data_IF_519906621065
#
_entry.id   IF_519906621065
#
_cell.length_a   1.000
_cell.length_b   1.000
_cell.length_c   1.000
_cell.angle_alpha   90.00
_cell.angle_beta   90.00
_cell.angle_gamma   90.00
#
_symmetry.space_group_name_H-M   'P 1'
#
loop_
_entity.id
_entity.type
_entity.pdbx_description
1 polymer ?
#
# COMPACT_ATOMS: atom_id res chain seq x y z
N UNK A 1 -51.14 -16.16 -5.19
CA UNK A 1 -50.03 -16.11 -4.35
C UNK A 1 -49.55 -15.83 -5.41
N UNK A 2 -48.34 -14.60 -5.99
CA UNK A 2 -47.07 -14.56 -7.03
C UNK A 2 -46.02 -14.93 -5.62
N UNK A 3 -45.34 -15.20 -6.65
CA UNK A 3 -44.00 -15.87 -6.46
C UNK A 3 -42.81 -14.45 -6.16
N UNK A 4 -42.81 -14.23 -4.76
CA UNK A 4 -41.73 -13.54 -4.39
C UNK A 4 -40.45 -13.50 -5.14
N UNK A 5 -39.74 -14.45 -5.55
CA UNK A 5 -38.85 -14.76 -6.75
C UNK A 5 -38.68 -14.22 -8.12
N UNK A 6 -39.89 -14.14 -8.65
CA UNK A 6 -39.72 -13.19 -9.85
C UNK A 6 -39.81 -11.82 -9.78
N UNK A 7 -40.48 -11.23 -8.45
CA UNK A 7 -40.49 -9.80 -8.70
C UNK A 7 -38.90 -9.18 -8.63
N UNK A 8 -37.77 -10.14 -7.62
CA UNK A 8 -36.61 -9.80 -7.39
C UNK A 8 -35.80 -10.42 -8.48
N UNK A 9 -36.14 -11.19 -9.30
CA UNK A 9 -35.38 -11.47 -11.07
C UNK A 9 -35.57 -10.37 -11.77
N UNK A 10 -36.57 -9.53 -12.14
CA UNK A 10 -36.78 -8.39 -12.16
C UNK A 10 -36.25 -7.02 -12.77
N UNK A 11 -36.38 -6.93 -11.39
CA UNK A 11 -35.54 -5.71 -10.65
C UNK A 11 -33.82 -5.64 -10.92
N UNK A 12 -33.60 -6.79 -10.80
CA UNK A 12 -31.62 -6.90 -10.55
C UNK A 12 -31.78 -7.02 -12.75
N UNK A 13 -32.74 -7.45 -13.37
CA UNK A 13 -32.51 -7.69 -14.65
C UNK A 13 -33.09 -6.28 -15.01
N UNK A 14 -33.92 -4.97 -14.65
CA UNK A 14 -34.02 -3.98 -15.08
C UNK A 14 -32.74 -3.21 -14.68
N UNK A 15 -32.54 -3.03 -13.62
CA UNK A 15 -31.16 -2.61 -13.30
C UNK A 15 -29.75 -2.86 -14.12
N UNK A 16 -29.59 -4.04 -14.55
CA UNK A 16 -28.17 -4.34 -15.61
C UNK A 16 -28.64 -3.37 -16.73
N UNK A 17 -30.04 -3.41 -17.34
CA UNK A 17 -30.45 -2.88 -18.38
C UNK A 17 -30.41 -1.61 -18.41
N UNK A 18 -30.41 -1.25 -16.93
CA UNK A 18 -30.39 0.66 -17.25
C UNK A 18 -29.45 1.34 -16.63
N UNK A 19 -28.37 0.63 -16.07
CA UNK A 19 -27.21 0.60 -15.83
C UNK A 19 -25.92 0.63 -16.86
N UNK A 20 -26.25 -0.62 -17.69
CA UNK A 20 -25.44 -0.93 -18.90
C UNK A 20 -26.06 -1.06 -20.27
N UNK A 21 -26.03 -0.21 -21.19
CA UNK A 21 -26.33 -0.38 -22.38
C UNK A 21 -26.20 -1.44 -23.35
N UNK A 22 -26.89 -2.52 -23.50
CA UNK A 22 -26.05 -3.28 -24.45
C UNK A 22 -25.48 -3.08 -25.78
N UNK A 23 -24.10 -3.04 -25.44
CA UNK A 23 -23.09 -2.74 -27.14
C UNK A 23 -23.94 -3.57 -28.24
N UNK A 24 -24.66 -3.30 -28.88
CA UNK A 24 -24.39 -3.46 -30.51
C UNK A 24 -23.10 -3.16 -31.15
N UNK A 25 -22.72 -4.05 -31.64
CA UNK A 25 -21.17 -3.87 -32.83
C UNK A 25 -21.63 -3.31 -33.89
N UNK A 26 -20.83 -1.68 -33.30
CA UNK A 26 -21.22 -0.94 -35.20
C UNK A 26 -20.84 0.38 -35.09
N UNK A 27 -19.72 0.95 -35.75
CA UNK A 27 -19.72 2.46 -35.38
C UNK A 27 -19.33 3.46 -34.25
N UNK A 28 -18.08 3.98 -34.49
CA UNK A 28 -18.00 4.90 -33.20
C UNK A 28 -18.59 6.56 -33.83
N UNK A 29 -19.07 6.88 -31.88
CA UNK A 29 -19.25 8.03 -32.69
C UNK A 29 -19.02 8.92 -31.64
N UNK A 30 -18.04 9.61 -31.57
CA UNK A 30 -17.30 10.51 -30.53
C UNK A 30 -18.31 11.33 -29.84
N UNK A 31 -18.32 11.37 -28.33
CA UNK A 31 -19.13 11.84 -27.29
C UNK A 31 -18.18 12.61 -26.19
N UNK A 32 -17.83 14.15 -26.46
CA UNK A 32 -17.72 15.03 -25.43
C UNK A 32 -18.83 15.08 -24.47
N UNK A 33 -19.41 15.79 -23.38
CA UNK A 33 -20.31 15.89 -22.74
C UNK A 33 -21.57 14.73 -21.93
N UNK A 34 -21.00 14.05 -21.50
CA UNK A 34 -21.35 13.33 -19.83
C UNK A 34 -20.45 13.60 -19.40
N UNK A 35 -20.04 14.52 -18.33
CA UNK A 35 -18.61 14.10 -17.05
C UNK A 35 -19.43 13.25 -16.01
N UNK A 36 -19.50 12.10 -16.28
CA UNK A 36 -19.13 10.93 -15.45
C UNK A 36 -17.92 11.32 -14.93
N UNK A 37 -18.24 11.27 -13.80
CA UNK A 37 -16.85 11.25 -12.53
C UNK A 37 -16.73 10.03 -12.62
N UNK A 38 -15.80 9.34 -13.56
CA UNK A 38 -15.19 8.03 -13.50
C UNK A 38 -14.66 8.42 -11.79
N UNK A 39 -15.06 7.17 -10.71
CA UNK A 39 -14.11 6.89 -10.10
C UNK A 39 -13.10 6.37 -10.90
N UNK A 40 -12.39 6.95 -10.86
CA UNK A 40 -10.42 6.40 -11.12
C UNK A 40 -10.49 5.73 -10.06
N UNK A 41 -10.77 4.12 -10.29
CA UNK A 41 -9.98 3.29 -9.15
C UNK A 41 -8.76 3.72 -9.30
N UNK A 42 -8.32 4.60 -8.74
CA UNK A 42 -6.52 4.54 -9.16
C UNK A 42 -6.11 3.43 -8.73
N UNK A 43 -5.83 2.95 -10.03
CA UNK A 43 -4.62 2.29 -10.38
C UNK A 43 -3.74 2.43 -9.05
N UNK A 44 -3.73 1.43 -8.17
CA UNK A 44 -3.39 1.59 -6.87
C UNK A 44 -1.59 1.78 -7.38
N UNK A 45 -0.73 3.01 -7.51
CA UNK A 45 -0.12 2.30 -7.55
C UNK A 45 1.49 1.52 -6.99
N UNK A 46 1.86 0.57 -7.48
CA UNK A 46 2.27 -0.18 -6.79
C UNK A 46 2.94 -0.10 -5.78
N UNK A 47 3.07 0.31 -4.49
CA UNK A 47 3.37 0.66 -3.08
C UNK A 47 4.79 -0.50 -2.95
N UNK A 48 5.73 -0.11 -2.78
CA UNK A 48 6.93 -0.80 -2.33
C UNK A 48 6.76 -1.11 -1.10
N UNK A 49 7.87 -1.94 -0.01
CA UNK A 49 7.67 -1.89 1.11
C UNK A 49 9.23 -2.13 1.30
N UNK A 50 10.05 -1.11 2.19
CA UNK A 50 11.34 -1.78 2.60
C UNK A 50 11.48 -2.05 4.23
N UNK A 51 11.93 -2.98 4.70
CA UNK A 51 12.00 -3.26 5.43
C UNK A 51 13.60 -3.60 6.63
N UNK A 52 13.90 -2.75 8.00
CA UNK A 52 15.28 -3.13 8.84
C UNK A 52 15.00 -3.85 9.53
N UNK A 53 15.31 -4.84 10.58
CA UNK A 53 15.46 -5.64 11.39
C UNK A 53 16.66 -5.10 12.15
N UNK A 54 16.97 -4.72 13.48
CA UNK A 54 18.02 -4.57 14.15
C UNK A 54 18.53 -4.91 15.39
N UNK A 55 19.34 -5.01 16.06
CA UNK A 55 19.94 -5.48 17.46
C UNK A 55 19.65 -4.56 18.56
N UNK A 56 18.53 -4.08 19.71
CA UNK A 56 17.63 -3.32 20.39
C UNK A 56 17.60 -1.86 19.97
N UNK A 57 16.72 -1.33 20.50
CA UNK A 57 15.63 -0.18 20.36
C UNK A 57 16.59 0.75 19.74
N UNK A 58 17.73 1.24 20.19
CA UNK A 58 18.51 2.35 19.75
C UNK A 58 18.87 2.23 18.22
N UNK A 59 19.14 1.47 17.78
CA UNK A 59 19.68 0.95 16.70
C UNK A 59 18.20 1.52 15.61
N UNK A 60 17.30 0.16 15.40
CA UNK A 60 16.12 0.96 15.27
C UNK A 60 15.59 2.15 14.74
N UNK A 61 15.53 2.56 16.13
CA UNK A 61 15.40 4.25 16.18
C UNK A 61 15.82 5.35 15.05
N UNK A 62 17.22 5.15 15.07
CA UNK A 62 18.44 5.62 14.16
C UNK A 62 17.58 5.12 13.16
N UNK A 63 17.93 3.78 13.11
CA UNK A 63 17.14 3.57 11.63
C UNK A 63 15.78 4.07 10.38
N UNK A 64 15.05 4.03 11.52
CA UNK A 64 13.72 4.48 11.44
C UNK A 64 13.54 6.22 10.85
N UNK A 65 14.53 6.66 11.57
CA UNK A 65 14.38 8.44 11.52
C UNK A 65 15.33 8.71 10.27
N UNK A 66 16.42 7.84 9.95
CA UNK A 66 17.02 8.22 8.56
C UNK A 66 15.71 7.76 7.57
N UNK A 67 15.33 6.48 7.50
CA UNK A 67 14.43 6.00 6.19
C UNK A 67 13.70 7.42 6.33
N UNK A 68 13.07 8.10 6.95
CA UNK A 68 11.91 9.09 6.84
C UNK A 68 12.22 10.48 6.88
N UNK A 69 13.37 10.89 6.94
CA UNK A 69 13.99 11.74 6.22
C UNK A 69 15.31 12.26 4.96
N UNK A 70 15.31 10.94 4.92
CA UNK A 70 15.87 11.01 3.59
C UNK A 70 15.30 10.65 2.22
N UNK A 71 14.01 9.91 2.07
CA UNK A 71 13.13 9.81 0.87
C UNK A 71 11.70 9.85 1.47
N UNK A 72 10.57 9.95 0.54
CA UNK A 72 9.29 10.33 0.62
C UNK A 72 8.90 8.83 0.60
N UNK A 73 8.81 8.65 2.37
CA UNK A 73 8.38 6.98 2.83
C UNK A 73 7.70 7.20 3.29
N UNK A 74 6.67 6.52 4.24
CA UNK A 74 6.03 6.43 5.53
C UNK A 74 6.45 4.95 6.50
N UNK A 75 6.86 5.33 7.14
CA UNK A 75 6.46 4.40 8.53
C UNK A 75 5.00 3.89 8.65
N UNK A 76 4.82 2.21 8.24
CA UNK A 76 3.61 1.69 8.57
C UNK A 76 3.62 0.48 9.81
N UNK A 77 4.59 -0.26 9.83
CA UNK A 77 4.92 -0.73 11.37
C UNK A 77 6.37 -0.65 12.07
N UNK A 78 6.23 -0.81 13.08
CA UNK A 78 7.29 -1.13 14.32
C UNK A 78 6.53 -2.40 15.10
N UNK A 79 8.17 -3.72 14.92
CA UNK A 79 7.43 -4.67 15.79
C UNK A 79 8.94 -5.27 16.39
N UNK A 80 8.51 -5.79 17.35
CA UNK A 80 9.68 -6.35 18.34
C UNK A 80 9.39 -7.79 17.81
N UNK A 81 10.70 -8.56 17.42
CA UNK A 81 10.83 -10.03 17.45
C UNK A 81 11.47 -10.28 18.56
N UNK A 82 11.60 -11.95 18.33
CA UNK A 82 12.71 -12.50 19.49
C UNK A 82 13.94 -12.09 19.57
N UNK A 83 14.62 -12.63 20.87
CA UNK A 83 15.99 -11.76 20.97
C UNK A 83 16.48 -10.94 21.07
N UNK A 84 15.66 -9.80 21.38
CA UNK A 84 16.04 -8.55 21.46
C UNK A 84 15.98 -7.49 20.16
N UNK A 85 15.57 -8.06 18.66
CA UNK A 85 15.33 -7.66 17.81
C UNK A 85 13.95 -6.97 17.62
N UNK A 86 14.51 -6.45 16.33
CA UNK A 86 13.14 -5.09 16.61
C UNK A 86 13.11 -4.34 14.71
N UNK A 87 12.03 -4.58 14.63
CA UNK A 87 11.51 -4.51 12.99
C UNK A 87 11.17 -3.28 12.83
N UNK A 88 11.53 -2.26 11.74
CA UNK A 88 10.69 -0.98 10.86
C UNK A 88 10.48 -1.32 10.00
N UNK A 89 9.14 -1.04 9.05
CA UNK A 89 8.85 -1.29 7.82
C UNK A 89 8.40 0.00 7.46
N UNK A 90 8.60 1.16 6.36
CA UNK A 90 8.34 1.90 5.14
C UNK A 90 7.67 1.59 4.12
N UNK A 91 6.69 2.54 3.58
CA UNK A 91 5.91 2.21 2.19
C UNK A 91 6.71 3.09 0.94
N UNK A 92 6.30 3.63 0.15
CA UNK A 92 6.97 4.43 -0.57
C UNK A 92 6.63 3.74 -2.09
N UNK A 93 6.82 4.46 -3.42
CA UNK A 93 7.59 4.16 -4.85
C UNK A 93 9.15 3.68 -4.44
N UNK A 94 9.09 2.49 -5.26
CA UNK A 94 10.52 1.77 -5.12
C UNK A 94 11.51 2.40 -5.06
N UNK A 95 11.54 3.59 -5.87
CA UNK A 95 13.14 4.21 -5.83
C UNK A 95 13.20 5.20 -4.41
N UNK A 96 12.29 5.48 -3.44
CA UNK A 96 12.13 6.01 -2.48
C UNK A 96 12.60 4.88 -1.57
N UNK A 97 11.75 4.17 -1.20
CA UNK A 97 12.31 2.99 -0.70
C UNK A 97 13.46 2.70 -0.83
N UNK A 98 13.90 2.00 -1.70
CA UNK A 98 15.32 2.14 -2.06
C UNK A 98 16.74 2.85 -0.77
N UNK A 99 16.37 4.30 -1.00
CA UNK A 99 16.86 5.01 -0.75
C UNK A 99 16.92 5.35 0.65
N UNK A 100 15.42 5.15 1.00
CA UNK A 100 15.17 5.47 2.36
C UNK A 100 16.21 3.86 3.32
N UNK A 101 16.02 2.66 2.80
CA UNK A 101 16.81 1.89 3.48
C UNK A 101 18.27 1.90 3.33
N UNK A 102 18.85 2.25 2.33
CA UNK A 102 20.26 2.61 2.09
C UNK A 102 20.70 3.53 3.53
N UNK A 103 19.83 4.78 3.65
CA UNK A 103 19.87 5.73 4.38
C UNK A 103 19.73 5.11 5.98
N UNK A 104 19.09 4.05 6.03
CA UNK A 104 18.07 3.72 7.50
C UNK A 104 19.31 2.43 7.83
N UNK A 105 19.83 1.69 7.02
CA UNK A 105 21.47 0.85 7.44
C UNK A 105 22.65 1.57 7.31
N UNK A 106 22.58 2.71 6.88
CA UNK A 106 24.38 3.55 7.07
C UNK A 106 24.14 3.98 8.68
N UNK A 107 22.69 4.72 8.85
CA UNK A 107 22.41 5.22 10.16
C UNK A 107 22.99 4.33 11.30
N UNK A 108 21.95 3.09 11.17
CA UNK A 108 21.59 1.87 11.64
C UNK A 108 22.97 1.89 12.76
N UNK A 109 24.06 1.05 11.45
CA UNK A 109 25.38 0.67 11.56
C UNK A 109 26.47 1.56 12.69
N UNK A 110 25.97 3.27 12.68
CA UNK A 110 26.73 3.93 13.35
C UNK A 110 26.35 4.15 14.61
N UNK A 111 24.99 3.63 15.10
CA UNK A 111 24.75 3.26 16.81
C UNK A 111 25.89 2.72 17.66
N UNK A 112 26.22 3.00 18.77
CA UNK A 112 27.15 2.60 19.20
C UNK A 112 26.03 1.46 19.59
N UNK A 113 27.30 0.19 19.86
CA UNK A 113 26.38 -1.38 20.26
C UNK A 113 24.92 -1.57 19.21
N UNK A 114 25.05 -0.75 18.26
CA UNK A 114 23.57 -1.18 17.22
C UNK A 114 24.44 -2.06 16.36
N UNK A 115 23.23 -2.69 15.75
CA UNK A 115 23.74 -3.72 14.48
C UNK A 115 22.33 -3.94 13.68
N UNK A 116 22.75 -3.71 12.58
CA UNK A 116 21.48 -3.92 11.57
C UNK A 116 21.89 -5.61 10.98
N UNK A 117 20.72 -6.36 11.12
CA UNK A 117 20.60 -7.62 11.73
C UNK A 117 20.37 -8.18 9.93
N UNK A 118 19.31 -7.39 9.26
CA UNK A 118 19.06 -8.11 7.85
C UNK A 118 18.16 -6.70 7.90
N UNK A 119 17.89 -6.76 6.20
CA UNK A 119 17.01 -5.54 5.41
C UNK A 119 16.69 -6.58 4.45
N UNK A 120 15.27 -6.01 3.80
CA UNK A 120 14.78 -6.37 2.72
C UNK A 120 13.42 -5.39 1.50
N UNK A 121 13.68 -5.41 0.87
CA UNK A 121 12.65 -4.78 -0.36
C UNK A 121 11.94 -5.25 -0.80
N UNK A 122 10.47 -5.27 -1.26
CA UNK A 122 9.86 -5.78 -2.28
C UNK A 122 9.34 -4.75 -3.19
N UNK A 123 9.37 -4.36 -4.21
CA UNK A 123 8.86 -3.33 -5.13
C UNK A 123 7.55 -3.52 -5.06
N UNK A 124 6.62 -4.10 -5.53
CA UNK A 124 5.58 -4.49 -5.27
C UNK A 124 4.85 -5.78 -4.75
N UNK A 125 4.56 -6.05 -2.91
CA UNK A 125 4.28 -6.54 -2.87
C UNK A 125 2.37 -7.22 -3.61
N UNK A 126 2.41 -8.44 -3.84
CA UNK A 126 1.22 -8.29 -3.90
C UNK A 126 -0.18 -8.64 -2.94
N UNK A 127 -1.42 -8.51 -3.46
CA UNK A 127 -2.39 -7.98 -2.17
C UNK A 127 -2.64 -8.81 -1.31
N UNK A 128 -2.67 -10.06 -0.95
CA UNK A 128 -2.50 -11.07 -0.38
C UNK A 128 -1.43 -10.87 0.97
N UNK A 129 -0.27 -10.42 0.25
CA UNK A 129 1.23 -9.94 1.39
C UNK A 129 0.72 -8.95 2.20
N UNK A 130 0.18 -7.76 1.37
CA UNK A 130 -0.17 -6.42 1.92
C UNK A 130 -1.35 -6.79 2.55
N UNK A 131 -2.81 -7.93 2.58
CA UNK A 131 -3.57 -7.82 3.59
C UNK A 131 -3.15 -8.73 4.46
N UNK A 132 -2.44 -9.85 4.56
CA UNK A 132 -1.96 -11.17 5.68
C UNK A 132 -0.65 -9.97 6.68
N UNK A 133 -0.05 -10.02 5.79
CA UNK A 133 1.59 -9.35 6.73
C UNK A 133 1.04 -7.65 7.23
N UNK A 134 1.89 -7.30 8.31
CA UNK A 134 1.56 -5.90 8.96
C UNK A 134 2.20 -4.96 7.80
N UNK A 135 2.07 -4.81 6.75
CA UNK A 135 2.88 -3.63 5.81
C UNK A 135 1.94 -2.99 4.79
N UNK A 136 0.51 -2.42 5.61
CA UNK A 136 -0.15 -2.40 5.58
C UNK A 136 -0.18 -0.63 6.16
N UNK A 137 -0.71 0.15 5.16
CA UNK A 137 -1.05 1.71 6.01
C UNK A 137 -1.91 1.62 7.20
N UNK A 138 -1.71 2.09 8.13
CA UNK A 138 -3.01 2.15 9.71
C UNK A 138 -3.07 3.65 9.41
N UNK A 139 -4.37 3.39 10.33
CA UNK A 139 -4.43 4.82 10.93
C UNK A 139 -3.44 5.93 11.70
N UNK A 140 -2.72 5.50 11.82
CA UNK A 140 -1.77 5.98 12.48
C UNK A 140 -0.74 6.42 11.52
N UNK A 141 -0.57 5.48 10.79
CA UNK A 141 0.96 6.12 9.10
C UNK A 141 -0.61 7.07 8.43
N UNK A 142 -1.57 7.00 8.17
CA UNK A 142 -2.56 7.35 6.74
C UNK A 142 -2.03 8.96 7.09
N UNK A 143 -2.01 9.88 8.01
CA UNK A 143 -1.87 11.21 8.21
C UNK A 143 -0.23 11.85 7.40
N UNK A 144 0.57 10.51 7.42
CA UNK A 144 2.14 10.98 6.34
C UNK A 144 2.16 10.08 5.42
N UNK A 145 0.98 9.57 4.86
CA UNK A 145 0.90 9.18 3.13
C UNK A 145 1.33 9.69 2.64
N UNK A 146 1.91 9.80 1.80
CA UNK A 146 3.07 11.37 0.48
C UNK A 146 1.58 11.04 -0.27
N UNK A 147 1.64 9.85 -0.73
CA UNK A 147 0.40 9.65 -2.09
C UNK A 147 -0.74 8.72 -1.62
#
# INVERSE_FOLDING_TARGET
MGDIQQVTGDLVENLKKKIFPTVKIGTKPSYNKYHLSLTQESEAMPMAVGVIETLGFPCVLAAADAMVKSAAVTIVYYGIAESGRLIVAVRGHVAEVNRAVEAGIASGEQVYGGQVITYYIVPNPPENVETILPIHFTKKSEPFRMF
#
